data_IF_443337909581
#
_entry.id   IF_443337909581
#
_cell.length_a   1.000
_cell.length_b   1.000
_cell.length_c   1.000
_cell.angle_alpha   90.00
_cell.angle_beta   90.00
_cell.angle_gamma   90.00
#
_symmetry.space_group_name_H-M   'P 1'
#
loop_
_entity.id
_entity.type
_entity.pdbx_description
1 polymer ?
#
# COMPACT_ATOMS: atom_id res chain seq x y z
N UNK A 1 -6.57 9.73 -12.51
CA UNK A 1 -6.92 8.65 -12.71
C UNK A 1 -5.64 7.98 -11.91
N UNK A 2 -4.63 8.10 -11.82
CA UNK A 2 -3.49 7.33 -10.83
C UNK A 2 -3.75 7.47 -9.25
N UNK A 3 -4.42 8.30 -8.93
CA UNK A 3 -4.81 8.90 -7.39
C UNK A 3 -5.78 7.53 -7.24
N UNK A 4 -6.77 7.62 -8.26
CA UNK A 4 -7.90 6.54 -7.54
C UNK A 4 -7.33 5.40 -7.71
N UNK A 5 -6.93 4.85 -8.74
CA UNK A 5 -5.91 3.13 -8.73
C UNK A 5 -5.52 3.37 -7.39
N UNK A 6 -4.71 4.06 -6.73
CA UNK A 6 -3.95 3.78 -5.45
C UNK A 6 -4.47 3.80 -4.17
N UNK A 7 -5.86 3.92 -4.29
CA UNK A 7 -6.36 3.76 -3.11
C UNK A 7 -6.85 2.06 -2.82
N UNK A 8 -7.37 1.61 -4.17
CA UNK A 8 -7.11 -0.12 -4.67
C UNK A 8 -6.09 -0.70 -4.33
N UNK A 9 -4.63 -0.31 -4.50
CA UNK A 9 -3.77 -0.94 -4.53
C UNK A 9 -2.95 -1.06 -2.94
N UNK A 10 -3.58 0.73 -2.37
CA UNK A 10 -3.45 0.72 -0.67
C UNK A 10 -3.79 -0.92 0.22
N UNK A 11 -5.04 -0.74 -0.75
CA UNK A 11 -6.18 -2.03 0.37
C UNK A 11 -5.55 -3.47 0.02
N UNK A 12 -5.27 -3.37 -1.35
CA UNK A 12 -4.90 -5.09 -1.75
C UNK A 12 -3.75 -5.09 -1.40
N UNK A 13 -2.44 -4.46 -1.26
CA UNK A 13 -1.52 -4.61 -0.38
C UNK A 13 -1.43 -4.65 1.02
N UNK A 14 -2.48 -3.68 1.51
CA UNK A 14 -2.86 -4.02 3.21
C UNK A 14 -3.31 -5.50 3.20
N UNK A 15 -4.31 -5.99 2.96
CA UNK A 15 -4.97 -7.12 2.34
C UNK A 15 -3.96 -8.57 2.75
N UNK A 16 -2.88 -7.99 1.59
CA UNK A 16 -1.67 -9.16 1.03
C UNK A 16 -0.71 -9.24 2.03
N UNK A 17 -0.31 -8.21 2.20
CA UNK A 17 0.70 -8.49 3.67
C UNK A 17 0.36 -8.82 4.73
N UNK A 18 -0.78 -8.98 4.79
CA UNK A 18 -1.80 -9.67 6.18
C UNK A 18 -1.81 -10.99 6.19
N UNK A 19 -2.86 -11.66 4.69
CA UNK A 19 -2.43 -12.42 4.95
C UNK A 19 -1.14 -13.51 4.78
N UNK A 20 -0.81 -13.33 3.97
CA UNK A 20 0.64 -13.81 3.87
C UNK A 20 2.11 -13.71 4.98
N UNK A 21 2.07 -12.87 5.88
CA UNK A 21 2.57 -12.72 6.74
C UNK A 21 2.29 -13.55 7.85
N UNK A 22 0.76 -13.14 8.23
CA UNK A 22 0.37 -14.42 9.46
C UNK A 22 0.35 -15.65 9.05
N UNK A 23 0.13 -16.05 7.55
CA UNK A 23 0.35 -17.55 7.12
C UNK A 23 1.94 -17.55 7.62
N UNK A 24 2.76 -17.12 7.28
CA UNK A 24 4.51 -17.22 7.47
C UNK A 24 4.25 -17.33 9.25
N UNK A 25 3.86 -16.49 10.15
CA UNK A 25 4.20 -16.63 11.58
C UNK A 25 3.09 -17.88 11.93
N UNK A 26 2.56 -18.23 11.50
CA UNK A 26 1.51 -19.90 11.99
C UNK A 26 2.79 -20.63 11.38
N UNK A 27 3.16 -20.62 10.48
CA UNK A 27 4.03 -21.62 9.48
C UNK A 27 5.40 -21.79 10.08
N UNK A 28 6.15 -20.35 10.87
CA UNK A 28 7.19 -20.78 11.59
C UNK A 28 6.83 -21.54 13.10
N UNK A 29 5.43 -21.66 13.22
CA UNK A 29 5.39 -22.57 14.72
C UNK A 29 5.25 -21.66 15.96
N UNK A 30 5.15 -20.00 15.52
CA UNK A 30 4.47 -19.50 16.65
C UNK A 30 3.36 -19.53 17.13
N UNK A 31 2.27 -20.57 16.70
CA UNK A 31 0.61 -21.05 17.19
C UNK A 31 1.16 -22.17 16.94
N UNK A 32 0.39 -22.93 17.68
CA UNK A 32 0.02 -24.43 17.54
C UNK A 32 -0.54 -24.53 16.02
N UNK A 33 0.21 -25.64 15.20
CA UNK A 33 0.12 -26.55 13.97
C UNK A 33 -1.52 -26.77 13.77
N UNK A 34 -2.65 -26.23 13.97
CA UNK A 34 -3.88 -26.95 13.88
C UNK A 34 -4.52 -25.28 13.54
N UNK A 35 -5.99 -25.85 12.67
CA UNK A 35 -6.91 -24.78 11.99
C UNK A 35 -7.15 -23.98 13.48
N UNK A 36 -7.23 -23.93 14.76
CA UNK A 36 -7.43 -23.00 15.75
C UNK A 36 -6.14 -22.44 15.93
N UNK A 37 -4.92 -22.69 16.06
CA UNK A 37 -4.01 -21.85 16.08
C UNK A 37 -3.84 -20.80 14.85
N UNK A 38 -4.13 -21.22 13.84
CA UNK A 38 -4.31 -20.90 12.70
C UNK A 38 -5.04 -19.12 13.02
N UNK A 39 -6.39 -19.95 13.17
CA UNK A 39 -7.75 -19.03 13.08
C UNK A 39 -6.97 -17.77 14.26
N UNK A 40 -6.52 -18.26 15.59
CA UNK A 40 -6.51 -17.32 16.53
C UNK A 40 -5.13 -16.59 16.19
N UNK A 41 -3.82 -16.87 15.51
CA UNK A 41 -2.78 -16.06 14.81
C UNK A 41 -3.33 -14.81 13.97
N UNK A 42 -4.38 -14.91 13.10
CA UNK A 42 -4.84 -14.01 12.18
C UNK A 42 -6.18 -13.41 13.36
N UNK A 43 -6.95 -13.50 14.06
CA UNK A 43 -7.57 -12.73 15.08
C UNK A 43 -6.87 -11.95 16.29
N UNK A 44 -5.88 -12.02 16.23
CA UNK A 44 -4.81 -11.06 17.10
C UNK A 44 -4.14 -10.58 16.52
N UNK A 45 -3.73 -10.65 14.93
CA UNK A 45 -3.48 -9.41 14.07
C UNK A 45 -4.30 -8.48 13.63
N UNK A 46 -5.72 -8.68 13.79
CA UNK A 46 -7.09 -7.50 13.76
C UNK A 46 -6.34 -6.22 13.82
N UNK A 47 -5.83 -5.73 14.77
CA UNK A 47 -5.61 -4.66 15.69
C UNK A 47 -4.65 -4.10 14.78
N UNK A 48 -3.65 -4.45 14.41
CA UNK A 48 -2.26 -4.35 13.59
C UNK A 48 -2.68 -4.15 12.26
N UNK A 49 -3.54 -5.13 11.14
CA UNK A 49 -4.01 -4.51 10.26
C UNK A 49 -5.12 -3.16 10.11
N UNK A 50 -5.68 -2.97 11.34
CA UNK A 50 -6.49 -1.50 10.98
C UNK A 50 -5.64 -0.40 10.65
N UNK A 51 -4.28 -0.47 11.75
CA UNK A 51 -3.51 0.66 11.63
C UNK A 51 -2.74 0.67 10.40
N UNK A 52 -2.70 -0.63 10.24
CA UNK A 52 -1.85 -0.82 8.73
C UNK A 52 -2.36 -0.03 7.42
N UNK A 53 -3.70 -0.56 6.98
CA UNK A 53 -4.95 -0.07 6.21
C UNK A 53 -5.26 1.20 6.46
N UNK A 54 -5.13 2.19 7.43
CA UNK A 54 -5.54 3.27 7.40
C UNK A 54 -4.16 3.73 6.84
N UNK A 55 -2.87 3.73 7.50
CA UNK A 55 -1.43 4.29 7.27
C UNK A 55 -1.11 4.13 5.53
N UNK A 56 -1.81 2.82 5.24
CA UNK A 56 -1.22 2.59 3.85
C UNK A 56 -2.62 3.76 2.56
N UNK A 57 -4.01 3.64 3.25
CA UNK A 57 -4.54 4.44 2.51
C UNK A 57 -4.16 5.92 2.86
N UNK A 58 -3.34 6.09 3.79
CA UNK A 58 -3.19 7.58 3.54
C UNK A 58 -1.70 7.93 2.66
N UNK A 59 -0.63 6.78 3.19
CA UNK A 59 0.50 7.24 2.46
C UNK A 59 0.64 6.62 0.88
N UNK A 60 -0.26 6.27 0.42
CA UNK A 60 0.16 5.53 -0.98
C UNK A 60 -0.15 6.72 -1.99
N UNK A 61 -1.66 7.05 -1.69
CA UNK A 61 -2.01 8.29 -2.84
C UNK A 61 -1.28 9.33 -2.53
N UNK A 62 -0.60 9.89 -1.17
CA UNK A 62 0.09 11.05 -1.07
C UNK A 62 1.40 11.03 -1.40
N UNK A 63 1.82 9.71 -1.86
CA UNK A 63 3.22 9.86 -2.29
C UNK A 63 2.78 9.68 -3.73
N UNK A 64 1.68 9.26 -4.48
CA UNK A 64 1.17 9.39 -6.02
C UNK A 64 1.11 10.54 -6.39
N UNK A 65 0.25 11.44 -5.21
CA UNK A 65 -0.16 13.17 -5.32
C UNK A 65 1.24 13.49 -5.61
N UNK A 66 2.13 13.52 -4.63
CA UNK A 66 3.18 14.42 -5.00
C UNK A 66 4.43 14.34 -5.91
N UNK A 67 4.15 12.82 -6.94
CA UNK A 67 4.88 12.06 -7.77
C UNK A 67 4.09 13.14 -9.27
N UNK A 68 2.54 13.36 -9.04
CA UNK A 68 2.03 13.89 -9.97
C UNK A 68 2.38 15.76 -9.88
N UNK A 69 2.49 16.03 -8.50
CA UNK A 69 3.07 17.57 -8.76
C UNK A 69 4.29 17.58 -9.24
N UNK A 70 5.35 16.90 -8.81
CA UNK A 70 6.66 16.66 -9.77
C UNK A 70 6.65 16.91 -11.27
N UNK A 71 5.94 15.38 -11.70
CA UNK A 71 5.62 15.88 -13.10
C UNK A 71 4.94 17.01 -14.01
N UNK A 72 3.79 17.64 -13.12
CA UNK A 72 3.24 18.65 -13.66
C UNK A 72 4.86 19.61 -14.01
N UNK A 73 5.47 19.81 -12.65
CA UNK A 73 6.34 21.29 -13.06
C UNK A 73 7.02 20.32 -14.32
N UNK A 74 8.08 19.40 -14.28
CA UNK A 74 8.74 18.96 -15.37
C UNK A 74 7.81 19.33 -16.72
N UNK A 75 6.81 18.66 -17.02
CA UNK A 75 6.26 18.99 -18.26
C UNK A 75 6.12 20.53 -18.59
N UNK A 76 5.75 21.57 -17.58
CA UNK A 76 5.73 22.97 -17.60
C UNK A 76 6.74 23.41 -18.69
N UNK A 77 7.88 22.71 -17.79
CA UNK A 77 9.23 23.38 -17.42
C UNK A 77 9.58 23.19 -19.18
N UNK A 78 9.33 21.57 -19.86
CA UNK A 78 9.52 21.36 -20.79
C UNK A 78 8.81 22.07 -21.98
N UNK A 79 7.38 22.26 -21.80
CA UNK A 79 6.28 23.09 -22.84
C UNK A 79 7.29 24.25 -23.66
N UNK A 80 8.13 25.28 -21.95
CA UNK A 80 8.05 26.28 -22.39
C UNK A 80 9.96 26.06 -23.30
N UNK A 81 10.64 25.44 -23.02
CA UNK A 81 11.32 25.30 -23.62
C UNK A 81 11.41 24.89 -25.55
N UNK A 82 10.52 23.69 -25.07
CA UNK A 82 9.81 23.70 -27.05
C UNK A 82 9.27 24.62 -27.54
N UNK A 83 8.90 25.53 -27.00
CA UNK A 83 8.36 26.85 -27.58
C UNK A 83 8.85 27.99 -27.93
N UNK A 84 9.83 27.87 -27.75
CA UNK A 84 10.90 28.96 -27.77
C UNK A 84 12.34 28.04 -28.83
N UNK A 85 12.01 27.25 -28.79
CA UNK A 85 13.16 26.06 -30.12
C UNK A 85 12.54 26.18 -31.04
N UNK A 86 11.20 26.18 -31.19
CA UNK A 86 10.37 26.18 -32.24
C UNK A 86 9.64 27.55 -33.22
#
# INVERSE_FOLDING_TARGET
RQIATSFGFAIASSFAFFAITNFGVWAQGWYPSTLAGLTQCYINAIPFYRTMLVGNMILVPSAVAAWQLVRIKILAKQSVVNTFVR
#
